data_IF_234000243271
#
_entry.id   IF_234000243271
#
_cell.length_a   1.000
_cell.length_b   1.000
_cell.length_c   1.000
_cell.angle_alpha   90.00
_cell.angle_beta   90.00
_cell.angle_gamma   90.00
#
_symmetry.space_group_name_H-M   'P 1'
#
loop_
_entity.id
_entity.type
_entity.pdbx_description
1 polymer ?
#
# COMPACT_ATOMS: atom_id res chain seq x y z
N UNK A 1 -13.22 -37.40 57.23
CA UNK A 1 -13.62 -35.94 57.24
C UNK A 1 -12.49 -35.37 57.37
N UNK A 2 -12.22 -34.95 55.97
CA UNK A 2 -10.43 -33.93 56.21
C UNK A 2 -10.50 -32.79 55.27
N UNK A 3 -10.94 -31.51 55.13
CA UNK A 3 -11.60 -31.00 54.19
C UNK A 3 -9.89 -29.97 53.98
N UNK A 4 -9.41 -30.19 52.59
CA UNK A 4 -8.45 -29.52 52.49
C UNK A 4 -9.23 -28.40 51.54
N UNK A 5 -8.73 -26.77 52.47
CA UNK A 5 -8.55 -25.77 51.70
C UNK A 5 -7.60 -25.17 50.72
N UNK A 6 -7.97 -25.05 49.53
CA UNK A 6 -6.42 -24.23 48.42
C UNK A 6 -6.96 -23.20 48.42
N UNK A 7 -6.20 -21.99 48.31
CA UNK A 7 -6.22 -20.64 48.60
C UNK A 7 -6.10 -20.51 47.04
N UNK A 8 -6.82 -19.96 46.21
CA UNK A 8 -6.76 -19.60 44.77
C UNK A 8 -5.84 -17.86 44.78
N UNK A 9 -4.95 -18.26 44.54
CA UNK A 9 -4.06 -16.46 44.26
C UNK A 9 -4.15 -16.41 43.16
N UNK A 10 -5.06 -15.04 42.61
CA UNK A 10 -5.57 -14.88 41.47
C UNK A 10 -3.94 -13.43 41.52
N UNK A 11 -3.18 -13.49 40.57
CA UNK A 11 -2.72 -12.72 40.05
C UNK A 11 -3.11 -11.93 39.50
N UNK A 12 -3.48 -10.98 39.56
CA UNK A 12 -3.88 -9.54 38.38
C UNK A 12 -2.70 -8.83 37.54
N UNK A 13 -2.25 -9.62 36.81
CA UNK A 13 -1.35 -8.86 36.05
C UNK A 13 -1.73 -7.63 35.20
N UNK A 14 -1.40 -6.43 35.59
CA UNK A 14 -1.70 -5.35 34.93
C UNK A 14 -0.84 -5.43 33.96
N UNK A 15 -1.36 -5.94 32.74
CA UNK A 15 -0.85 -5.80 31.19
C UNK A 15 -0.81 -4.11 30.79
N UNK A 16 0.19 -3.38 31.31
CA UNK A 16 0.21 -2.13 31.11
C UNK A 16 0.52 -2.08 29.33
N UNK A 17 -0.45 -1.67 28.89
CA UNK A 17 -0.20 -1.90 27.66
C UNK A 17 0.60 -0.30 26.88
N UNK A 18 2.03 -0.42 26.96
CA UNK A 18 2.81 0.43 26.64
C UNK A 18 2.31 0.72 25.21
N UNK A 19 1.55 2.13 24.46
CA UNK A 19 1.61 2.20 23.47
C UNK A 19 3.08 3.01 23.11
N UNK A 20 3.71 2.00 22.59
CA UNK A 20 4.68 2.55 21.98
C UNK A 20 4.61 3.71 20.78
N UNK A 21 4.55 4.78 21.40
CA UNK A 21 4.53 5.96 19.98
C UNK A 21 5.60 6.07 19.51
N UNK A 22 5.73 5.60 17.96
CA UNK A 22 6.91 5.47 17.35
C UNK A 22 7.89 6.46 16.68
N UNK A 23 8.18 7.56 18.47
CA UNK A 23 8.87 8.45 18.09
C UNK A 23 11.08 8.09 18.24
N UNK A 24 11.49 8.06 16.84
CA UNK A 24 13.17 7.98 16.79
C UNK A 24 13.50 6.75 16.05
N UNK A 25 12.47 5.85 15.19
CA UNK A 25 13.21 5.27 14.02
C UNK A 25 14.37 6.04 13.31
N UNK A 26 15.68 5.51 13.24
CA UNK A 26 17.21 6.09 12.36
C UNK A 26 16.85 5.08 11.62
N UNK A 27 17.17 5.79 10.04
CA UNK A 27 17.33 4.84 8.70
C UNK A 27 18.77 4.02 9.12
N UNK A 28 18.96 2.87 8.87
CA UNK A 28 20.23 2.25 8.33
C UNK A 28 20.68 2.68 6.88
N UNK A 29 22.15 2.28 7.41
CA UNK A 29 22.25 2.74 5.74
C UNK A 29 22.28 1.74 4.84
N UNK A 30 22.22 0.14 5.17
CA UNK A 30 21.18 -0.79 4.29
C UNK A 30 19.89 -0.26 3.62
N UNK A 31 18.91 0.15 4.86
CA UNK A 31 18.23 0.95 4.21
C UNK A 31 17.36 2.50 3.11
N UNK A 32 18.59 3.19 3.49
CA UNK A 32 18.70 4.10 3.18
C UNK A 32 19.28 3.67 1.11
N UNK A 33 20.73 2.74 1.07
CA UNK A 33 21.21 2.05 0.31
C UNK A 33 19.70 1.01 -0.64
N UNK A 34 18.75 0.26 0.03
CA UNK A 34 17.85 -0.02 -0.87
C UNK A 34 16.45 0.97 -1.07
N UNK A 35 16.70 2.27 -0.68
CA UNK A 35 15.03 3.45 -1.05
C UNK A 35 16.10 4.12 -2.15
N UNK A 36 17.38 3.99 -2.39
CA UNK A 36 17.88 4.57 -3.32
C UNK A 36 17.93 3.84 -4.62
N UNK A 37 17.83 2.66 -4.56
CA UNK A 37 18.00 1.39 -5.55
C UNK A 37 16.63 1.65 -5.79
N UNK A 38 15.60 1.67 -5.64
CA UNK A 38 14.07 1.76 -5.72
C UNK A 38 13.74 2.97 -6.55
N UNK A 39 14.26 4.05 -5.98
CA UNK A 39 14.19 5.31 -6.34
C UNK A 39 14.33 5.73 -8.22
N UNK A 40 15.81 4.76 -8.20
CA UNK A 40 16.77 4.95 -9.61
C UNK A 40 15.96 3.86 -10.23
N UNK A 41 15.31 2.75 -9.81
CA UNK A 41 14.23 1.91 -10.49
C UNK A 41 13.11 2.19 -11.34
N UNK A 42 12.33 3.06 -10.43
CA UNK A 42 10.69 2.76 -10.21
C UNK A 42 10.78 4.29 -10.32
N UNK A 43 11.41 5.82 -9.84
CA UNK A 43 11.35 6.83 -9.85
C UNK A 43 10.64 7.64 -10.65
N UNK A 44 10.81 7.67 -11.85
CA UNK A 44 10.79 7.81 -12.90
C UNK A 44 8.84 7.36 -13.25
N UNK A 45 8.57 6.73 -13.44
CA UNK A 45 7.50 5.87 -13.47
C UNK A 45 7.14 6.15 -12.95
N UNK A 46 6.74 5.68 -11.49
CA UNK A 46 5.75 6.34 -10.00
C UNK A 46 5.91 7.81 -9.96
N UNK A 47 6.69 8.79 -10.53
CA UNK A 47 6.54 10.03 -10.67
C UNK A 47 5.50 10.39 -11.54
N UNK A 48 5.77 9.61 -12.78
CA UNK A 48 4.32 10.01 -14.28
C UNK A 48 3.11 9.52 -13.48
N UNK A 49 2.81 8.70 -13.10
CA UNK A 49 1.92 8.15 -12.60
C UNK A 49 1.30 8.99 -11.57
N UNK A 50 1.96 9.62 -10.92
CA UNK A 50 1.29 10.52 -9.60
C UNK A 50 1.19 11.85 -10.76
N UNK A 51 2.33 12.15 -10.96
CA UNK A 51 1.66 13.21 -12.36
C UNK A 51 0.14 13.12 -12.73
N UNK A 52 -0.37 12.49 -13.51
CA UNK A 52 -1.06 11.61 -14.14
C UNK A 52 -2.45 11.94 -13.15
N UNK A 53 -2.38 11.66 -11.72
CA UNK A 53 -3.24 11.64 -10.92
C UNK A 53 -3.55 13.07 -10.25
N UNK A 54 -2.36 13.90 -10.15
CA UNK A 54 -2.39 15.21 -9.50
C UNK A 54 -3.08 15.95 -10.61
N UNK A 55 -3.28 15.41 -12.03
CA UNK A 55 -3.46 16.53 -12.81
C UNK A 55 -4.70 16.10 -13.25
N UNK A 56 -5.19 14.91 -12.77
CA UNK A 56 -7.02 14.77 -12.62
C UNK A 56 -7.30 15.07 -11.09
N UNK A 57 -7.11 15.72 -10.27
CA UNK A 57 -7.14 16.32 -9.24
C UNK A 57 -7.40 15.29 -7.82
N UNK A 58 -6.24 14.11 -7.80
CA UNK A 58 -6.32 13.43 -6.75
C UNK A 58 -4.77 13.85 -6.25
N UNK A 59 -5.24 14.63 -5.61
CA UNK A 59 -3.80 15.42 -4.96
C UNK A 59 -3.91 15.45 -3.58
N UNK A 60 -2.49 15.49 -3.00
CA UNK A 60 -2.52 15.82 -1.27
C UNK A 60 -2.59 17.35 -1.38
N UNK A 61 -3.51 18.04 -0.69
CA UNK A 61 -3.15 19.23 -0.07
C UNK A 61 -4.49 20.32 -0.90
N UNK A 62 -5.35 19.84 -1.75
CA UNK A 62 -6.59 20.60 -2.04
C UNK A 62 -8.24 20.04 -1.48
N UNK A 63 -7.90 19.31 -0.82
CA UNK A 63 -9.36 19.10 -0.68
C UNK A 63 -9.33 17.43 -1.34
N UNK A 64 -10.48 16.53 -0.79
CA UNK A 64 -10.96 15.49 -1.75
C UNK A 64 -12.50 16.23 -2.43
N UNK A 65 -12.11 15.76 -3.77
CA UNK A 65 -13.04 16.34 -4.54
C UNK A 65 -13.64 15.21 -5.15
N UNK A 66 -14.92 15.23 -5.51
CA UNK A 66 -15.29 14.12 -6.46
C UNK A 66 -14.71 14.13 -7.91
N UNK A 67 -14.08 12.99 -9.01
CA UNK A 67 -13.73 13.64 -9.97
C UNK A 67 -13.85 12.26 -10.75
N UNK A 68 -14.64 11.17 -10.64
CA UNK A 68 -14.71 10.27 -11.58
C UNK A 68 -15.83 9.71 -10.87
N UNK A 69 -16.91 8.41 -11.91
CA UNK A 69 -17.80 8.12 -11.44
C UNK A 69 -17.22 6.81 -10.56
N UNK A 70 -17.89 5.68 -9.59
CA UNK A 70 -17.31 4.72 -8.83
C UNK A 70 -16.77 3.54 -9.92
N UNK A 71 -17.30 3.59 -11.18
CA UNK A 71 -16.88 2.25 -11.99
C UNK A 71 -15.23 2.71 -12.90
N UNK A 72 -15.63 3.83 -13.49
CA UNK A 72 -13.81 4.24 -13.35
C UNK A 72 -13.13 4.65 -12.99
N UNK A 73 -13.42 4.91 -11.73
CA UNK A 73 -12.49 5.11 -10.26
C UNK A 73 -11.85 3.76 -10.51
N UNK A 74 -12.66 2.71 -9.84
CA UNK A 74 -11.96 1.12 -9.96
C UNK A 74 -11.71 0.47 -11.23
N UNK A 75 -12.21 0.46 -12.74
CA UNK A 75 -11.87 0.13 -13.35
C UNK A 75 -10.55 0.78 -14.38
N UNK A 76 -10.06 1.54 -14.12
CA UNK A 76 -9.14 2.71 -14.72
C UNK A 76 -8.02 3.19 -13.89
N UNK A 77 -8.91 4.48 -12.86
CA UNK A 77 -8.04 4.45 -12.04
C UNK A 77 -6.88 4.01 -11.01
N UNK A 78 -7.84 3.05 -10.40
CA UNK A 78 -6.81 2.32 -9.31
C UNK A 78 -6.14 1.02 -10.37
N UNK A 79 -6.64 0.74 -10.99
CA UNK A 79 -5.77 -0.73 -12.24
C UNK A 79 -4.68 0.16 -12.96
N UNK A 80 -5.02 1.53 -13.12
CA UNK A 80 -3.80 2.27 -13.95
C UNK A 80 -2.59 2.32 -12.41
N UNK A 81 -3.27 2.70 -11.46
CA UNK A 81 -2.10 3.12 -10.27
C UNK A 81 -1.37 1.67 -10.14
N UNK A 82 -1.83 0.46 -10.12
CA UNK A 82 -1.31 -0.92 -9.80
C UNK A 82 -0.23 -1.27 -11.23
N UNK A 83 -0.38 -0.91 -12.37
CA UNK A 83 0.49 -1.10 -13.16
C UNK A 83 1.51 -0.38 -13.62
N UNK A 84 1.36 1.66 -12.55
CA UNK A 84 2.31 2.11 -12.45
C UNK A 84 3.56 1.50 -11.62
N UNK A 85 2.89 1.27 -10.37
CA UNK A 85 3.71 0.72 -9.62
C UNK A 85 4.43 -0.20 -9.55
N UNK A 86 4.06 -1.41 -10.14
CA UNK A 86 4.43 -2.68 -10.59
C UNK A 86 5.41 -2.66 -11.97
N UNK A 87 5.21 -1.69 -12.98
CA UNK A 87 6.28 -1.53 -13.94
C UNK A 87 7.07 -2.27 -14.27
N UNK A 88 5.55 -3.34 -15.36
CA UNK A 88 5.94 -4.25 -15.55
C UNK A 88 6.48 -5.14 -15.19
N UNK A 89 7.40 -5.31 -13.90
CA UNK A 89 7.98 -6.56 -13.57
C UNK A 89 7.30 -7.51 -13.54
N UNK A 90 7.88 -9.02 -13.63
CA UNK A 90 6.93 -10.10 -13.69
C UNK A 90 7.25 -10.34 -11.98
N UNK A 91 5.56 -11.31 -11.92
CA UNK A 91 5.34 -11.55 -11.06
C UNK A 91 6.22 -13.02 -10.36
N UNK A 92 6.97 -13.37 -9.56
CA UNK A 92 7.46 -14.79 -9.00
C UNK A 92 6.54 -15.40 -8.05
N UNK A 93 6.58 -16.45 -7.82
CA UNK A 93 6.48 -17.37 -7.22
C UNK A 93 7.14 -18.33 -6.06
N UNK A 94 6.76 -17.69 -4.53
CA UNK A 94 7.90 -18.09 -3.58
C UNK A 94 6.70 -18.56 -2.62
N UNK A 95 7.32 -19.89 -2.42
CA UNK A 95 6.38 -20.79 -1.35
C UNK A 95 4.89 -20.78 -1.24
N UNK A 96 4.78 -20.84 -2.44
CA UNK A 96 3.20 -21.47 -2.73
C UNK A 96 2.53 -19.95 -2.84
N UNK A 97 3.41 -18.89 -3.17
CA UNK A 97 2.90 -17.32 -3.08
C UNK A 97 2.77 -17.00 -4.27
N UNK A 98 2.55 -15.85 -5.24
CA UNK A 98 2.96 -14.90 -5.46
C UNK A 98 3.34 -13.65 -5.33
N UNK A 99 4.74 -13.42 -5.49
CA UNK A 99 4.72 -12.31 -5.06
C UNK A 99 5.18 -11.13 -6.11
N UNK A 100 4.91 -9.66 -5.68
CA UNK A 100 4.66 -8.80 -6.98
C UNK A 100 5.72 -7.62 -6.32
N UNK A 101 7.15 -7.42 -7.38
CA UNK A 101 8.05 -7.15 -6.79
C UNK A 101 8.06 -5.59 -6.83
N UNK A 102 7.87 -5.09 -7.89
CA UNK A 102 7.37 -3.86 -8.29
C UNK A 102 6.79 -2.68 -6.61
N UNK A 103 5.31 -3.69 -6.32
CA UNK A 103 4.29 -3.55 -5.15
C UNK A 103 5.06 -3.62 -4.02
N UNK A 104 5.88 -4.99 -3.59
CA UNK A 104 6.88 -5.01 -2.46
C UNK A 104 7.70 -3.64 -2.18
N UNK A 105 8.33 -3.48 -3.59
CA UNK A 105 9.38 -2.26 -3.24
C UNK A 105 8.56 -1.32 -3.34
N UNK A 106 7.24 -0.86 -3.61
CA UNK A 106 6.67 0.34 -3.19
C UNK A 106 6.58 0.64 -1.86
N UNK A 107 5.69 -0.49 -1.40
CA UNK A 107 5.26 -0.66 0.24
C UNK A 107 6.86 -0.15 1.13
N UNK A 108 7.66 -0.95 0.72
CA UNK A 108 9.11 -0.79 1.32
C UNK A 108 9.65 0.61 1.31
N UNK A 109 9.55 1.38 0.09
CA UNK A 109 9.31 2.65 -0.08
C UNK A 109 8.35 3.50 0.64
N UNK A 110 6.93 3.34 0.91
CA UNK A 110 6.05 4.00 1.65
C UNK A 110 6.80 3.50 3.05
N UNK A 111 7.25 3.01 3.73
CA UNK A 111 7.44 2.64 5.23
C UNK A 111 8.45 3.51 5.41
N UNK A 112 9.68 3.62 4.36
CA UNK A 112 11.12 4.11 4.53
C UNK A 112 10.39 5.91 4.34
N UNK A 113 9.40 6.51 3.96
CA UNK A 113 8.64 7.56 2.98
C UNK A 113 7.84 7.91 5.10
N UNK A 114 7.25 7.19 5.46
CA UNK A 114 6.83 7.67 6.79
C UNK A 114 7.50 8.06 7.85
N UNK A 115 8.84 7.38 7.83
CA UNK A 115 9.66 7.38 8.74
C UNK A 115 10.66 8.73 8.73
N UNK A 116 11.17 8.96 7.10
CA UNK A 116 11.40 11.01 6.78
C UNK A 116 10.74 11.78 6.99
N UNK A 117 9.55 11.39 6.77
CA UNK A 117 8.75 12.86 6.98
C UNK A 117 8.03 12.92 8.30
N UNK A 118 8.03 12.17 9.22
CA UNK A 118 7.91 12.38 10.28
C UNK A 118 9.15 12.93 11.33
N UNK A 119 10.78 12.65 10.47
CA UNK A 119 11.62 13.54 10.75
C UNK A 119 13.06 14.33 9.58
N UNK A 120 12.96 15.37 9.90
CA UNK A 120 13.66 16.15 9.21
C UNK A 120 15.41 15.48 8.70
N UNK A 121 16.11 15.24 10.30
CA UNK A 121 17.29 14.81 9.98
C UNK A 121 17.63 13.45 9.30
N UNK A 122 16.13 12.79 9.44
CA UNK A 122 16.16 11.38 8.11
C UNK A 122 16.12 11.64 7.06
N UNK A 123 15.20 12.79 6.82
CA UNK A 123 14.87 13.46 5.46
C UNK A 123 16.49 13.90 4.81
N UNK A 124 17.09 14.79 5.45
CA UNK A 124 17.85 15.11 5.00
C UNK A 124 19.34 14.01 4.20
N UNK A 125 19.51 12.89 5.37
CA UNK A 125 19.81 11.99 4.92
C UNK A 125 19.96 11.09 3.23
N UNK A 126 18.23 10.84 3.08
CA UNK A 126 17.75 10.54 1.74
C UNK A 126 18.24 11.77 0.55
N UNK A 127 17.91 12.67 1.30
CA UNK A 127 17.93 14.24 -0.10
C UNK A 127 19.93 14.60 -0.27
N UNK A 128 20.54 13.79 0.55
CA UNK A 128 22.01 13.88 0.14
C UNK A 128 22.84 13.36 -1.09
N UNK A 129 21.22 12.45 -1.94
CA UNK A 129 21.72 11.71 -3.32
C UNK A 129 21.03 12.69 -4.23
N UNK A 130 20.92 14.47 -4.40
CA UNK A 130 20.59 14.78 -5.55
C UNK A 130 19.37 14.30 -6.00
N UNK A 131 18.36 14.27 -5.38
CA UNK A 131 16.41 13.60 -5.64
C UNK A 131 15.68 14.22 -4.99
N UNK A 132 14.35 14.51 -5.25
CA UNK A 132 13.24 15.63 -5.01
C UNK A 132 12.69 14.24 -3.95
N UNK A 133 13.31 14.05 -2.81
CA UNK A 133 12.71 12.85 -1.81
C UNK A 133 11.81 13.09 -0.84
N UNK A 134 11.71 14.30 -0.84
CA UNK A 134 10.56 14.82 0.09
C UNK A 134 9.26 14.73 -1.17
N UNK A 135 9.11 15.59 -1.78
CA UNK A 135 7.96 15.24 -2.74
C UNK A 135 7.73 13.87 -3.14
N UNK A 136 8.33 12.92 -3.38
CA UNK A 136 8.25 11.69 -3.91
C UNK A 136 7.67 11.11 -2.77
N UNK A 137 8.14 10.94 -1.33
CA UNK A 137 7.73 10.46 -0.13
C UNK A 137 6.56 11.11 0.43
N UNK A 138 6.17 12.16 0.19
CA UNK A 138 4.65 13.00 -0.07
C UNK A 138 4.17 12.81 -0.49
N UNK A 139 4.25 12.26 -1.77
CA UNK A 139 3.35 11.53 -2.89
C UNK A 139 2.70 9.98 -3.21
N UNK A 140 4.25 9.34 -2.22
CA UNK A 140 4.36 8.01 -2.11
C UNK A 140 3.09 7.50 -0.96
N UNK A 141 3.28 8.31 0.38
CA UNK A 141 2.64 7.74 1.49
C UNK A 141 1.44 8.35 0.85
N UNK A 142 0.77 9.25 0.27
CA UNK A 142 -0.60 10.06 -0.30
C UNK A 142 -0.74 8.87 -0.60
N UNK A 143 -0.16 8.66 -1.86
CA UNK A 143 -0.94 7.33 -2.60
C UNK A 143 -1.08 5.94 -2.41
N UNK A 144 -0.19 5.53 -1.06
CA UNK A 144 0.19 4.10 -0.43
C UNK A 144 -1.75 3.89 0.08
N UNK A 145 -1.79 5.39 0.93
CA UNK A 145 -3.02 5.37 1.54
C UNK A 145 -4.18 5.50 0.54
N UNK A 146 -4.13 5.96 -0.10
CA UNK A 146 -5.68 6.13 -1.23
C UNK A 146 -5.73 4.56 -1.45
N UNK A 147 -4.56 4.30 -2.15
CA UNK A 147 -4.87 2.64 -3.04
C UNK A 147 -4.16 1.43 -2.63
N UNK A 148 -3.94 1.34 -1.37
CA UNK A 148 -3.43 0.29 -0.61
C UNK A 148 -3.50 0.32 0.88
N UNK A 149 -3.73 1.30 1.84
CA UNK A 149 -3.82 0.87 3.29
C UNK A 149 -5.93 1.16 3.96
N UNK A 150 -6.58 1.26 2.65
CA UNK A 150 -7.83 1.26 2.97
C UNK A 150 -8.34 -0.18 2.57
N UNK A 151 -7.70 -1.13 1.77
CA UNK A 151 -8.04 -2.48 0.82
C UNK A 151 -7.65 -3.33 1.46
N UNK A 152 -8.16 -4.56 1.56
CA UNK A 152 -7.81 -6.08 2.29
C UNK A 152 -6.71 -6.06 2.23
N UNK A 153 -5.57 -7.17 2.10
CA UNK A 153 -4.20 -7.81 1.50
C UNK A 153 -4.69 -8.77 0.27
N UNK A 154 -6.46 -9.46 0.46
CA UNK A 154 -6.76 -10.23 -0.40
C UNK A 154 -7.01 -9.29 -2.01
N UNK A 155 -7.81 -7.92 -1.18
CA UNK A 155 -8.09 -7.07 -2.79
C UNK A 155 -6.57 -6.68 -3.18
N UNK A 156 -6.05 -6.11 -2.55
CA UNK A 156 -4.58 -5.92 -2.96
C UNK A 156 -3.75 -6.99 -3.83
N UNK A 157 -3.73 -7.82 -3.45
CA UNK A 157 -3.33 -9.34 -4.45
C UNK A 157 -3.71 -9.30 -5.54
N UNK A 158 -5.10 -9.26 -5.48
CA UNK A 158 -6.01 -9.42 -6.51
C UNK A 158 -5.91 -8.84 -7.68
N UNK A 159 -6.27 -7.35 -7.21
CA UNK A 159 -5.49 -6.12 -7.86
C UNK A 159 -4.09 -6.23 -8.44
N UNK A 160 -2.88 -6.57 -7.95
CA UNK A 160 -1.82 -6.71 -8.36
C UNK A 160 -1.98 -7.93 -9.33
N UNK A 161 -2.88 -9.24 -8.76
CA UNK A 161 -2.69 -10.47 -9.71
C UNK A 161 -2.96 -9.92 -11.10
N UNK A 162 -4.63 -8.77 -11.53
CA UNK A 162 -4.92 -8.60 -12.58
C UNK A 162 -4.34 -7.87 -12.92
N UNK A 163 -3.60 -6.59 -12.89
CA UNK A 163 -2.54 -6.34 -14.03
C UNK A 163 -1.55 -6.26 -14.34
N UNK A 164 -1.23 -7.79 -13.29
CA UNK A 164 0.18 -8.41 -14.07
C UNK A 164 -0.90 -10.06 -14.84
N UNK A 165 -1.77 -9.82 -15.08
CA UNK A 165 -2.57 -11.39 -15.86
C UNK A 165 -1.60 -12.00 -17.27
N UNK A 166 -1.04 -11.02 -17.88
CA UNK A 166 -0.49 -11.48 -19.49
C UNK A 166 0.98 -12.57 -18.90
N UNK A 167 1.27 -11.73 -17.54
CA UNK A 167 2.62 -12.99 -17.20
C UNK A 167 2.11 -14.70 -16.61
N UNK A 168 0.72 -14.44 -16.74
CA UNK A 168 0.30 -16.16 -15.94
C UNK A 168 0.14 -16.66 -17.17
N UNK A 169 0.16 -18.07 -17.26
CA UNK A 169 -0.41 -18.86 -18.21
C UNK A 169 -1.85 -19.29 -17.79
N UNK A 170 -3.04 -19.63 -18.73
CA UNK A 170 -3.99 -19.72 -18.07
C UNK A 170 -4.59 -20.84 -17.29
N UNK A 171 -3.68 -22.04 -16.77
CA UNK A 171 -3.36 -22.90 -15.73
C UNK A 171 -3.08 -21.99 -14.90
N UNK A 172 -2.14 -21.48 -14.53
CA UNK A 172 -1.66 -20.30 -13.46
C UNK A 172 -2.84 -19.46 -13.16
N UNK A 173 -3.15 -18.60 -13.75
CA UNK A 173 -4.42 -17.62 -13.92
C UNK A 173 -5.57 -18.54 -13.05
N UNK A 174 -6.05 -19.90 -13.39
CA UNK A 174 -7.24 -20.52 -13.10
C UNK A 174 -6.89 -21.11 -11.66
N UNK A 175 -6.20 -21.35 -10.97
CA UNK A 175 -5.17 -22.03 -9.97
C UNK A 175 -5.48 -20.57 -8.89
N UNK A 176 -4.99 -19.32 -9.29
CA UNK A 176 -4.87 -18.11 -8.55
C UNK A 176 -6.19 -17.80 -8.11
N UNK A 177 -7.05 -17.96 -9.28
CA UNK A 177 -8.64 -17.57 -9.01
C UNK A 177 -9.36 -18.16 -8.25
N UNK A 178 -8.74 -19.39 -8.22
CA UNK A 178 -9.52 -20.07 -6.71
C UNK A 178 -8.73 -20.64 -5.79
N UNK A 179 -7.75 -19.45 -5.49
CA UNK A 179 -6.98 -18.80 -3.88
C UNK A 179 -5.73 -19.65 -3.73
N UNK A 180 -5.26 -21.08 -5.28
CA UNK A 180 -4.61 -21.54 -4.24
C UNK A 180 -2.64 -21.12 -4.56
N UNK A 181 -2.83 -19.90 -4.68
CA UNK A 181 -1.75 -19.16 -4.00
C UNK A 181 -1.63 -17.95 -3.20
N UNK A 182 -2.24 -18.41 -1.62
CA UNK A 182 -2.39 -18.12 -0.77
C UNK A 182 -3.23 -16.44 -0.27
N UNK A 183 -4.07 -16.27 -1.38
CA UNK A 183 -4.88 -15.60 -0.98
C UNK A 183 -6.34 -15.43 -1.69
N UNK A 184 -7.33 -14.89 -1.40
CA UNK A 184 -8.50 -15.34 -2.20
C UNK A 184 -8.97 -14.14 -3.09
N UNK A 185 -9.20 -14.13 -4.44
CA UNK A 185 -9.54 -13.49 -5.54
C UNK A 185 -10.55 -12.68 -5.25
N UNK A 186 -10.87 -11.91 -5.13
CA UNK A 186 -11.95 -10.98 -5.58
C UNK A 186 -11.28 -9.58 -6.23
N UNK A 187 -12.04 -9.04 -7.24
CA UNK A 187 -11.68 -7.77 -7.76
C UNK A 187 -12.45 -6.51 -6.59
N UNK A 188 -11.75 -5.55 -6.84
CA UNK A 188 -12.59 -4.13 -6.20
C UNK A 188 -14.18 -4.48 -6.80
N UNK A 189 -14.56 -3.62 -6.30
CA UNK A 189 -16.31 -3.49 -6.40
C UNK A 189 -16.42 -1.89 -6.20
N UNK A 190 -17.18 -1.02 -6.77
CA UNK A 190 -17.90 -0.07 -6.76
C UNK A 190 -18.08 0.07 -5.02
N UNK A 191 -18.90 -0.56 -4.44
CA UNK A 191 -19.32 -0.63 -3.08
C UNK A 191 -17.77 -0.61 -2.35
N UNK A 192 -16.76 -0.91 -2.53
CA UNK A 192 -15.64 -1.16 -1.89
C UNK A 192 -15.01 -0.44 -1.03
N UNK A 193 -15.20 1.35 -2.48
CA UNK A 193 -14.96 2.53 -2.26
C UNK A 193 -15.50 3.48 -0.97
N UNK A 194 -16.51 2.80 -0.67
CA UNK A 194 -17.67 4.14 -0.21
C UNK A 194 -17.15 4.27 1.19
N UNK A 195 -16.02 3.27 1.63
CA UNK A 195 -15.56 3.59 2.84
C UNK A 195 -14.07 3.97 3.22
N UNK A 196 -13.75 4.46 2.14
CA UNK A 196 -12.19 4.87 1.69
C UNK A 196 -12.01 5.67 1.24
N UNK A 197 -10.66 6.18 1.82
CA UNK A 197 -10.19 7.40 1.11
C UNK A 197 -10.43 7.98 0.01
N UNK A 198 -10.07 6.76 -0.87
CA UNK A 198 -10.98 6.96 -2.35
C UNK A 198 -11.88 7.83 -2.81
N UNK A 199 -13.14 6.65 -2.35
CA UNK A 199 -14.33 7.00 -1.73
C UNK A 199 -14.88 8.40 -2.05
N UNK A 200 -13.96 9.43 -1.43
CA UNK A 200 -14.02 10.92 -1.35
C UNK A 200 -13.60 11.29 -2.84
N UNK A 201 -13.45 11.09 -3.45
CA UNK A 201 -13.43 11.17 -5.43
C UNK A 201 -13.96 10.55 -6.06
N UNK A 202 -15.02 9.89 -5.10
CA UNK A 202 -15.91 9.19 -6.23
C UNK A 202 -17.32 9.84 -6.56
N UNK A 203 -17.70 10.42 -7.50
CA UNK A 203 -18.96 11.26 -8.07
C UNK A 203 -20.30 10.13 -7.48
N UNK A 204 -21.29 10.95 -6.59
CA UNK A 204 -22.84 10.21 -6.36
C UNK A 204 -22.88 10.58 -7.50
N UNK A 205 -23.67 9.52 -8.14
CA UNK A 205 -25.17 10.03 -8.91
C UNK A 205 -26.36 10.00 -7.80
N UNK A 206 -26.41 11.38 -7.88
CA UNK A 206 -27.56 11.96 -7.70
C UNK A 206 -28.61 11.06 -8.49
N UNK A 207 -29.43 10.21 -8.01
CA UNK A 207 -30.30 9.64 -8.43
C UNK A 207 -31.07 11.05 -8.44
N UNK A 208 -31.62 11.39 -9.89
CA UNK A 208 -32.69 12.76 -10.27
C UNK A 208 -33.68 11.83 -10.61
#
# INVERSE_FOLDING_TARGET
>A
MNKFFIPLVTTLACSFLTLSTSFGQTLTQTQVKRFNQIYKNYGKIWLSGYKALLTSNISPGVGAHPVAPASTMVNQVVVSFYKTINANKKPTLVKNRYTFPGFNDFEYANQVCKIVLANSKQMARLEKNDFVARKFCEYTTFYYGLFVEDFSKDKVSSINAYVNRRHFTNQQWNNLTRGRYGFSYSMLQTRDLQVTRLGKYVQTTRKG
#
